data_IF_345949916889
#
_entry.id   IF_345949916889
#
_cell.length_a   1.000
_cell.length_b   1.000
_cell.length_c   1.000
_cell.angle_alpha   90.00
_cell.angle_beta   90.00
_cell.angle_gamma   90.00
#
_symmetry.space_group_name_H-M   'P 1'
#
loop_
_entity.id
_entity.type
_entity.pdbx_description
1 polymer ?
#
# COMPACT_ATOMS: atom_id res chain seq x y z
N UNK A 1 1.25 26.59 5.10
CA UNK A 1 -0.06 26.68 4.35
C UNK A 1 -0.66 25.27 4.23
N UNK A 2 -1.74 25.09 5.13
CA UNK A 2 -2.50 23.91 5.26
C UNK A 2 -2.79 23.49 3.29
N UNK A 3 -2.38 21.66 3.49
CA UNK A 3 -2.95 21.34 2.62
C UNK A 3 -4.29 20.88 1.43
N UNK A 4 -3.98 21.43 0.70
CA UNK A 4 -5.59 21.44 -0.19
C UNK A 4 -6.18 20.38 -0.53
N UNK A 5 -7.88 20.22 -0.75
CA UNK A 5 -8.46 19.42 -0.31
C UNK A 5 -8.30 18.04 -1.23
N UNK A 6 -8.22 17.03 0.23
CA UNK A 6 -8.59 15.50 -0.57
C UNK A 6 -7.42 14.86 -1.42
N UNK A 7 -5.99 14.93 -0.80
CA UNK A 7 -5.30 14.62 -1.48
C UNK A 7 -5.15 12.70 -1.24
N UNK A 8 -5.46 12.04 -2.13
CA UNK A 8 -5.78 10.59 -2.09
C UNK A 8 -4.18 9.99 -2.86
N UNK A 9 -3.69 9.55 -1.32
CA UNK A 9 -2.46 8.89 -1.37
C UNK A 9 -2.90 7.24 -1.67
N UNK A 10 -1.64 6.41 -2.62
CA UNK A 10 -1.79 5.06 -3.08
C UNK A 10 -0.67 4.01 -2.09
N UNK A 11 -1.28 3.33 -1.29
CA UNK A 11 -0.88 2.09 -0.87
C UNK A 11 -0.51 0.58 -1.46
N UNK A 12 -0.06 0.33 -1.60
CA UNK A 12 -0.10 -1.40 -2.15
C UNK A 12 0.13 -1.98 -0.65
N UNK A 13 -0.48 -2.91 -0.33
CA UNK A 13 -0.49 -3.36 0.89
C UNK A 13 0.05 -4.60 0.87
N UNK A 14 -0.31 -5.45 -0.49
CA UNK A 14 0.22 -6.55 -0.58
C UNK A 14 -0.29 -6.73 -2.23
N UNK A 15 0.50 -7.98 -2.73
CA UNK A 15 0.24 -8.52 -3.99
C UNK A 15 0.64 -10.00 -4.24
N UNK A 16 -0.75 -10.78 -3.19
CA UNK A 16 0.19 -12.15 -2.87
C UNK A 16 -1.19 -12.83 -3.20
N UNK A 17 -1.74 -13.04 -4.85
CA UNK A 17 -3.20 -13.84 -5.18
C UNK A 17 -3.05 -15.38 -3.66
N UNK A 18 -2.11 -15.58 -4.20
CA UNK A 18 -2.10 -17.66 -3.72
C UNK A 18 -2.80 -17.17 -2.13
N UNK A 19 -1.85 -16.66 -1.62
CA UNK A 19 -2.69 -16.25 -0.15
C UNK A 19 -3.16 -15.63 0.07
N UNK A 20 -4.20 -14.76 -0.15
CA UNK A 20 -5.59 -14.67 0.03
C UNK A 20 -6.28 -15.20 -0.35
N UNK A 21 -6.28 -16.12 -1.85
CA UNK A 21 -7.41 -17.19 -1.79
C UNK A 21 -7.40 -18.91 -1.19
N UNK A 22 -5.80 -18.90 -0.55
CA UNK A 22 -6.00 -19.75 0.24
C UNK A 22 -6.53 -19.26 1.76
N UNK A 23 -6.05 -18.79 1.75
CA UNK A 23 -7.01 -17.49 3.50
C UNK A 23 -8.27 -17.94 3.32
N UNK A 24 -9.61 -17.20 1.98
CA UNK A 24 -10.51 -16.94 1.69
C UNK A 24 -11.09 -18.61 1.67
N UNK A 25 -10.55 -19.60 1.25
CA UNK A 25 -10.73 -20.49 0.78
C UNK A 25 -10.94 -21.26 2.82
N UNK A 26 -10.30 -20.76 3.48
CA UNK A 26 -10.05 -21.52 4.64
C UNK A 26 -11.52 -21.55 5.23
N UNK A 27 -12.06 -20.03 4.87
CA UNK A 27 -13.47 -19.58 5.69
C UNK A 27 -14.38 -19.67 4.77
N UNK A 28 -14.25 -20.73 3.98
CA UNK A 28 -15.15 -21.09 3.00
C UNK A 28 -15.74 -19.97 1.68
N UNK A 29 -14.73 -19.26 1.56
CA UNK A 29 -15.27 -18.03 0.57
C UNK A 29 -14.08 -18.69 -0.98
N UNK A 30 -14.61 -18.90 -2.24
CA UNK A 30 -14.37 -18.94 -3.13
C UNK A 30 -14.90 -18.48 -4.41
N UNK A 31 -14.14 -18.72 -5.18
CA UNK A 31 -14.03 -17.94 -6.47
C UNK A 31 -15.62 -18.13 -7.21
N UNK A 32 -16.60 -19.24 -6.50
CA UNK A 32 -18.14 -19.65 -7.28
C UNK A 32 -18.94 -18.45 -6.48
N UNK A 33 -18.29 -17.84 -4.94
CA UNK A 33 -19.40 -17.26 -4.10
C UNK A 33 -18.89 -15.98 -3.68
N UNK A 34 -17.80 -16.09 -3.85
CA UNK A 34 -16.77 -14.43 -3.00
C UNK A 34 -17.74 -13.18 -3.28
N UNK A 35 -18.09 -12.74 -4.63
CA UNK A 35 -19.22 -11.84 -4.78
C UNK A 35 -20.67 -11.99 -4.19
N UNK A 36 -21.20 -12.73 -3.80
CA UNK A 36 -22.23 -12.35 -2.75
C UNK A 36 -21.79 -12.12 -1.08
N UNK A 37 -20.66 -12.35 -0.83
CA UNK A 37 -19.98 -12.00 0.55
C UNK A 37 -18.85 -11.30 0.56
N UNK A 38 -19.20 -9.85 -0.05
CA UNK A 38 -18.24 -8.67 -0.07
C UNK A 38 -17.75 -7.97 1.22
N UNK A 39 -18.69 -8.22 2.04
CA UNK A 39 -18.17 -7.77 3.63
C UNK A 39 -17.46 -8.99 4.53
N UNK A 40 -17.37 -10.15 4.49
CA UNK A 40 -16.96 -11.52 4.64
C UNK A 40 -15.16 -11.19 4.22
N UNK A 41 -15.39 -10.96 2.50
CA UNK A 41 -13.71 -11.20 1.65
C UNK A 41 -12.93 -9.97 2.45
N UNK A 42 -13.83 -8.71 2.21
CA UNK A 42 -13.07 -7.56 3.31
C UNK A 42 -12.24 -7.78 4.28
N UNK A 43 -13.12 -7.97 5.69
CA UNK A 43 -12.76 -8.95 6.55
C UNK A 43 -11.40 -9.52 6.30
N UNK A 44 -12.09 -10.61 5.79
CA UNK A 44 -11.04 -11.40 5.78
C UNK A 44 -9.87 -11.37 5.25
N UNK A 45 -9.86 -10.29 4.24
CA UNK A 45 -7.86 -10.21 3.73
C UNK A 45 -7.44 -8.86 4.54
N UNK A 46 -7.86 -7.86 5.17
CA UNK A 46 -7.61 -7.08 5.92
C UNK A 46 -7.04 -8.07 7.50
N UNK A 47 -7.87 -9.18 7.51
CA UNK A 47 -7.51 -9.64 8.93
C UNK A 47 -6.13 -10.82 8.80
N UNK A 48 -6.05 -11.18 7.10
CA UNK A 48 -5.13 -11.56 7.02
C UNK A 48 -3.40 -11.01 7.17
N UNK A 49 -4.21 -9.68 6.75
CA UNK A 49 -2.88 -8.84 6.53
C UNK A 49 -2.36 -8.23 7.98
N UNK A 50 -3.62 -8.30 8.85
CA UNK A 50 -2.79 -7.92 10.38
C UNK A 50 -2.30 -9.34 11.12
N UNK A 51 -2.76 -10.59 10.14
CA UNK A 51 -1.60 -11.86 11.03
C UNK A 51 -0.59 -11.84 10.69
N UNK A 52 0.28 -11.03 9.22
CA UNK A 52 1.01 -11.24 8.73
C UNK A 52 2.07 -10.50 9.41
N UNK A 53 1.73 -9.05 10.16
CA UNK A 53 2.05 -8.12 10.75
C UNK A 53 2.45 -8.74 12.03
N UNK A 54 1.75 -9.78 13.11
CA UNK A 54 1.63 -10.20 13.86
C UNK A 54 2.48 -11.26 14.22
N UNK A 55 2.96 -12.16 13.04
CA UNK A 55 3.23 -13.08 12.93
C UNK A 55 5.17 -12.92 12.80
N UNK A 56 5.36 -11.65 12.52
CA UNK A 56 6.85 -10.77 12.68
C UNK A 56 7.33 -9.89 14.04
N UNK A 57 5.85 -9.89 14.45
CA UNK A 57 6.18 -8.96 16.01
C UNK A 57 6.97 -9.68 17.35
N UNK A 58 7.53 -9.03 17.84
CA UNK A 58 7.91 -10.03 19.28
C UNK A 58 7.46 -10.82 20.15
N UNK A 59 5.76 -10.80 20.31
CA UNK A 59 4.94 -11.59 20.79
C UNK A 59 4.92 -12.48 20.12
N UNK A 60 5.16 -12.94 18.95
CA UNK A 60 4.91 -13.99 18.42
C UNK A 60 6.35 -14.60 17.72
N UNK A 61 7.54 -14.35 18.52
CA UNK A 61 8.60 -14.72 18.37
C UNK A 61 9.31 -14.43 16.88
N UNK A 62 9.22 -12.90 16.79
CA UNK A 62 9.31 -11.99 15.13
C UNK A 62 10.60 -11.06 16.12
N UNK A 63 10.97 -10.27 15.16
CA UNK A 63 11.82 -9.17 15.55
C UNK A 63 11.48 -7.91 15.84
N UNK A 64 10.32 -7.03 14.69
CA UNK A 64 9.95 -6.18 14.17
C UNK A 64 8.70 -5.71 15.76
N UNK A 65 9.49 -4.31 15.75
CA UNK A 65 7.98 -3.84 16.66
C UNK A 65 7.00 -2.93 15.85
N UNK A 66 5.88 -3.53 15.96
CA UNK A 66 4.79 -3.04 15.24
C UNK A 66 4.50 -1.98 15.46
N UNK A 67 4.77 -1.44 16.85
CA UNK A 67 4.31 -0.46 17.43
C UNK A 67 4.65 1.31 16.85
N UNK A 68 5.96 1.15 16.68
CA UNK A 68 7.08 1.59 15.90
C UNK A 68 6.78 2.02 14.39
N UNK A 69 6.09 0.97 13.92
CA UNK A 69 6.40 0.80 12.41
C UNK A 69 5.12 1.52 11.62
N UNK A 70 5.55 1.72 10.41
CA UNK A 70 4.65 3.08 9.67
C UNK A 70 4.69 2.74 8.12
N UNK A 71 3.72 2.89 7.76
CA UNK A 71 3.88 3.26 5.63
C UNK A 71 4.47 4.66 5.58
N UNK A 72 5.79 4.91 5.06
CA UNK A 72 5.94 5.81 4.09
C UNK A 72 5.70 5.86 3.07
N UNK A 73 5.26 7.15 2.35
CA UNK A 73 4.25 7.20 1.34
C UNK A 73 5.23 8.53 0.70
N UNK A 74 6.13 8.35 -0.11
CA UNK A 74 6.00 9.56 -0.75
C UNK A 74 5.14 9.80 -1.83
N UNK A 75 4.77 11.20 -2.31
CA UNK A 75 3.69 12.13 -2.82
C UNK A 75 4.58 13.24 -3.81
N UNK A 76 4.12 13.25 -5.07
CA UNK A 76 4.53 14.01 -5.57
C UNK A 76 4.10 14.81 -6.75
N UNK A 77 4.45 15.87 -7.41
CA UNK A 77 3.39 16.73 -7.90
C UNK A 77 4.25 17.15 -9.39
N UNK A 78 3.97 17.08 -10.65
CA UNK A 78 4.33 17.72 -11.67
C UNK A 78 5.36 19.03 -11.82
N UNK A 79 5.19 19.60 -10.19
CA UNK A 79 5.87 20.94 -10.39
C UNK A 79 7.45 20.34 -9.45
N UNK A 80 7.41 19.48 -9.72
CA UNK A 80 8.70 18.24 -9.00
C UNK A 80 8.73 18.50 -7.60
N UNK A 81 7.24 19.15 -6.75
CA UNK A 81 7.44 18.75 -5.82
C UNK A 81 7.62 17.67 -4.94
N UNK A 82 8.26 17.48 -3.55
CA UNK A 82 8.09 15.95 -3.03
C UNK A 82 7.41 15.79 -1.85
N UNK A 83 6.53 15.11 -0.86
CA UNK A 83 6.22 15.34 0.31
C UNK A 83 6.04 13.61 0.71
N UNK A 84 6.52 13.56 1.87
CA UNK A 84 6.93 12.30 3.07
C UNK A 84 5.65 12.41 3.47
N UNK A 85 4.76 11.16 3.77
CA UNK A 85 3.35 11.04 4.74
C UNK A 85 3.76 9.66 5.41
N UNK A 86 3.62 9.61 6.69
CA UNK A 86 3.69 8.20 7.76
C UNK A 86 2.22 8.05 7.98
N UNK A 87 1.69 6.55 7.55
CA UNK A 87 0.39 6.20 8.59
C UNK A 87 1.02 5.05 9.62
N UNK A 88 -0.23 4.95 10.41
CA UNK A 88 -0.47 3.68 10.76
C UNK A 88 -0.05 2.60 10.02
N UNK A 89 0.26 1.46 10.67
CA UNK A 89 -0.27 0.18 10.23
C UNK A 89 -1.33 -0.40 9.87
N UNK A 90 -1.96 0.09 11.21
CA UNK A 90 -3.40 -0.14 11.82
C UNK A 90 -4.42 0.94 10.56
N UNK A 91 -5.11 -0.45 10.21
CA UNK A 91 -6.25 0.12 10.20
C UNK A 91 -8.05 0.10 10.64
N UNK A 92 -8.30 1.19 11.60
CA UNK A 92 -8.99 1.37 12.34
C UNK A 92 -10.37 1.23 11.58
N UNK A 93 -11.65 1.34 12.47
CA UNK A 93 -12.60 1.12 11.88
C UNK A 93 -13.27 -0.34 10.49
N UNK A 94 -12.81 -1.01 10.49
CA UNK A 94 -12.86 -1.89 9.65
C UNK A 94 -14.51 -2.74 9.28
N UNK A 95 -14.71 -2.51 10.67
CA UNK A 95 -16.29 -2.52 10.55
C UNK A 95 -17.56 -1.51 10.12
N UNK A 96 -16.73 -0.11 9.55
CA UNK A 96 -17.18 0.49 9.40
C UNK A 96 -17.54 0.66 7.82
N UNK A 97 -16.39 0.12 7.32
CA UNK A 97 -16.38 -0.16 5.52
C UNK A 97 -17.00 -0.79 5.35
N UNK A 98 -17.83 -0.11 3.76
CA UNK A 98 -18.68 -0.60 3.31
C UNK A 98 -18.06 -1.12 1.90
N UNK A 99 -17.94 -2.92 2.42
CA UNK A 99 -17.80 -3.51 0.96
C UNK A 99 -18.63 -4.03 0.40
N UNK A 100 -18.30 -3.83 -1.19
CA UNK A 100 -19.32 -4.01 -2.30
C UNK A 100 -18.47 -4.55 -3.66
N UNK A 101 -18.93 -4.89 -4.84
CA UNK A 101 -18.53 -5.21 -5.35
C UNK A 101 -19.26 -4.17 -6.82
N UNK A 102 -18.79 -3.20 -7.20
CA UNK A 102 -19.10 -2.33 -8.43
C UNK A 102 -19.75 -3.21 -9.59
N UNK A 103 -20.27 -2.43 -9.80
CA UNK A 103 -21.03 -3.23 -11.06
C UNK A 103 -20.39 -2.46 -12.74
N UNK A 104 -20.25 -3.04 -13.70
CA UNK A 104 -19.44 -2.98 -14.97
C UNK A 104 -20.25 -1.67 -15.67
N UNK A 105 -21.26 -1.74 -15.88
CA UNK A 105 -22.06 -0.62 -16.14
C UNK A 105 -23.17 -0.38 -15.78
N UNK A 106 -24.05 0.64 -15.58
CA UNK A 106 -25.44 0.78 -14.97
C UNK A 106 -26.29 0.14 -15.82
N UNK A 107 -26.46 -0.38 -16.70
CA UNK A 107 -26.85 -0.60 -17.83
C UNK A 107 -27.01 -2.99 -17.62
N UNK A 108 -25.50 -3.33 -16.87
CA UNK A 108 -25.67 -4.20 -16.53
C UNK A 108 -25.70 -4.93 -15.37
N UNK A 109 -26.62 -5.91 -14.97
CA UNK A 109 -25.73 -6.66 -13.41
C UNK A 109 -24.95 -7.58 -13.05
N UNK A 110 -23.65 -6.98 -14.25
CA UNK A 110 -22.70 -7.91 -14.08
C UNK A 110 -21.14 -7.05 -12.75
N UNK A 111 -21.47 -7.62 -12.12
CA UNK A 111 -20.06 -7.47 -10.89
C UNK A 111 -18.87 -7.36 -11.51
N UNK A 112 -18.42 -6.36 -11.27
CA UNK A 112 -16.41 -6.20 -11.42
C UNK A 112 -15.98 -7.21 -10.96
N UNK A 113 -15.35 -6.91 -11.22
CA UNK A 113 -13.41 -8.05 -10.62
C UNK A 113 -13.47 -7.47 -9.61
N UNK A 114 -13.21 -6.56 -8.97
CA UNK A 114 -12.67 -6.03 -8.31
C UNK A 114 -13.87 -5.21 -6.88
N UNK A 115 -13.30 -5.89 -5.91
CA UNK A 115 -13.87 -5.18 -4.57
C UNK A 115 -13.13 -3.94 -3.94
N UNK A 116 -14.35 -3.02 -3.90
CA UNK A 116 -14.23 -1.86 -3.47
C UNK A 116 -14.37 -2.18 -1.72
N UNK A 117 -14.36 -1.10 -0.86
CA UNK A 117 -14.18 -1.06 -0.08
C UNK A 117 -14.13 0.63 0.71
N UNK A 118 -15.48 1.33 0.93
CA UNK A 118 -15.48 2.76 1.18
C UNK A 118 -15.73 3.03 2.49
N UNK A 119 -15.47 4.15 3.02
CA UNK A 119 -15.64 4.96 4.24
C UNK A 119 -16.37 6.07 3.87
N UNK A 120 -16.98 7.14 4.74
CA UNK A 120 -17.35 8.13 4.56
C UNK A 120 -16.83 9.18 4.07
N UNK A 121 -15.23 9.07 3.51
CA UNK A 121 -14.84 9.92 2.74
C UNK A 121 -14.80 9.88 0.89
N UNK A 122 -15.00 8.08 0.87
CA UNK A 122 -14.92 7.38 -0.22
C UNK A 122 -14.50 5.99 -0.57
N UNK A 123 -13.85 5.89 -1.42
CA UNK A 123 -12.68 4.40 -1.96
C UNK A 123 -12.11 4.62 -0.76
N UNK A 124 -11.60 3.92 -0.04
CA UNK A 124 -10.05 3.24 0.74
C UNK A 124 -9.81 2.20 0.21
N UNK A 125 -10.18 1.15 -0.01
CA UNK A 125 -9.89 -0.12 -0.68
C UNK A 125 -10.44 -0.46 -1.86
N UNK A 126 -9.19 -1.22 -2.71
CA UNK A 126 -9.72 -2.07 -3.79
C UNK A 126 -8.72 -3.26 -3.52
N UNK A 127 -9.50 -4.39 -3.95
CA UNK A 127 -8.73 -5.30 -3.95
C UNK A 127 -8.74 -6.28 -5.47
N UNK A 128 -7.85 -6.55 -6.06
CA UNK A 128 -8.31 -7.25 -7.54
C UNK A 128 -8.01 -8.88 -7.27
N UNK A 129 -8.95 -9.48 -7.01
CA UNK A 129 -8.69 -11.08 -6.66
C UNK A 129 -8.54 -11.93 -7.52
N UNK A 130 -9.14 -11.56 -8.90
CA UNK A 130 -8.85 -12.39 -10.51
C UNK A 130 -7.71 -11.28 -11.17
N UNK A 131 -6.97 -10.75 -10.70
CA UNK A 131 -6.06 -9.98 -11.33
C UNK A 131 -4.63 -9.77 -10.40
N UNK A 132 -3.82 -11.13 -10.06
CA UNK A 132 -2.23 -10.34 -9.27
C UNK A 132 -2.91 -10.24 -8.12
N UNK A 133 -4.11 -10.35 -7.28
CA UNK A 133 -4.62 -10.20 -6.19
C UNK A 133 -4.32 -9.31 -4.98
N UNK A 134 -3.88 -8.02 -5.85
CA UNK A 134 -2.84 -7.00 -5.43
C UNK A 134 -4.35 -6.50 -4.43
N UNK A 135 -4.12 -5.59 -3.30
CA UNK A 135 -4.94 -4.98 -2.14
C UNK A 135 -4.10 -3.64 -2.09
N UNK A 136 -4.94 -2.61 -2.70
CA UNK A 136 -4.59 -1.35 -2.35
C UNK A 136 -5.39 -0.63 -1.11
N UNK A 137 -4.80 0.11 -0.52
CA UNK A 137 -4.85 1.32 0.11
C UNK A 137 -5.20 2.70 -0.10
N UNK A 138 -6.13 3.57 0.18
CA UNK A 138 -6.36 4.83 -0.60
C UNK A 138 -6.61 6.04 0.91
N UNK A 139 -5.52 6.17 1.80
CA UNK A 139 -5.93 7.31 2.99
C UNK A 139 -5.63 8.36 2.21
N UNK A 140 -6.50 9.18 2.71
CA UNK A 140 -6.17 10.69 2.37
C UNK A 140 -4.76 11.56 3.04
N UNK A 141 -4.13 12.45 1.87
CA UNK A 141 -2.91 13.32 2.76
C UNK A 141 -3.13 13.84 4.76
N UNK A 142 -4.07 14.17 4.43
CA UNK A 142 -4.66 15.07 5.97
C UNK A 142 -4.54 13.91 6.58
N UNK A 143 -5.01 12.69 6.85
CA UNK A 143 -5.09 11.70 7.37
C UNK A 143 -3.62 11.11 8.43
N UNK A 144 -2.63 11.54 7.68
CA UNK A 144 -0.86 10.91 7.95
C UNK A 144 -0.91 11.35 9.90
N UNK A 145 -0.36 10.67 10.51
CA UNK A 145 0.10 10.74 11.53
C UNK A 145 1.02 11.67 11.88
N UNK A 146 1.98 12.21 10.56
CA UNK A 146 2.99 13.15 10.27
C UNK A 146 3.59 13.03 9.16
N UNK A 147 3.73 14.26 8.35
CA UNK A 147 3.96 14.57 7.39
C UNK A 147 5.64 15.73 6.89
N UNK A 148 6.07 15.06 6.60
CA UNK A 148 7.34 16.28 5.80
C UNK A 148 6.81 18.02 5.38
N UNK A 149 8.41 18.75 5.52
CA UNK A 149 7.98 19.79 4.49
C UNK A 149 7.39 19.28 3.06
N UNK A 150 7.32 20.35 2.35
CA UNK A 150 7.48 19.58 1.27
C UNK A 150 8.84 20.07 0.58
N UNK A 151 9.40 19.55 -0.31
CA UNK A 151 10.71 19.58 -0.79
C UNK A 151 11.05 19.47 -1.83
N UNK A 152 12.23 19.80 -3.07
CA UNK A 152 12.50 19.42 -3.99
C UNK A 152 13.84 18.75 -4.28
N UNK A 153 13.93 17.27 -5.20
CA UNK A 153 15.02 16.34 -5.00
C UNK A 153 16.07 17.35 -5.99
N UNK A 154 17.74 17.27 -5.51
CA UNK A 154 18.39 17.80 -5.77
C UNK A 154 18.74 17.68 -7.54
N UNK A 155 18.90 18.63 -7.91
CA UNK A 155 18.98 18.26 -9.51
C UNK A 155 20.24 17.83 -10.13
N UNK A 156 20.24 16.22 -11.41
CA UNK A 156 20.93 15.72 -11.27
C UNK A 156 22.32 16.83 -12.06
N UNK A 157 23.26 16.22 -12.03
CA UNK A 157 24.75 17.18 -12.16
C UNK A 157 24.47 16.99 -13.82
N UNK A 158 24.71 17.52 -15.07
CA UNK A 158 24.56 17.94 -15.81
C UNK A 158 25.99 17.53 -16.85
N UNK A 159 27.34 17.02 -15.86
CA UNK A 159 28.08 16.89 -16.55
C UNK A 159 29.09 15.31 -16.46
N UNK A 160 28.01 15.03 -15.78
CA UNK A 160 29.11 13.80 -15.22
C UNK A 160 28.46 12.40 -15.86
N UNK A 161 28.56 11.39 -16.51
CA UNK A 161 27.67 10.03 -16.40
C UNK A 161 27.08 9.31 -14.93
N UNK A 162 25.89 10.24 -15.32
CA UNK A 162 25.12 9.96 -13.80
C UNK A 162 24.61 8.36 -14.16
N UNK A 163 25.44 7.46 -13.22
CA UNK A 163 24.96 6.25 -13.58
C UNK A 163 25.04 5.54 -11.94
N UNK A 164 24.65 4.10 -12.39
CA UNK A 164 24.74 3.46 -11.45
C UNK A 164 25.87 3.14 -10.53
N UNK A 165 27.38 2.99 -11.37
CA UNK A 165 28.59 2.76 -11.21
C UNK A 165 28.94 4.10 -10.16
N UNK A 166 28.59 5.54 -10.59
CA UNK A 166 29.23 6.97 -10.23
C UNK A 166 28.33 6.66 -8.65
N UNK A 167 26.90 6.63 -8.61
CA UNK A 167 26.38 6.45 -7.11
C UNK A 167 26.84 5.56 -6.26
N UNK A 168 27.37 4.48 -6.53
CA UNK A 168 28.60 3.46 -5.94
C UNK A 168 29.39 4.07 -5.13
N UNK A 169 30.26 5.13 -6.52
CA UNK A 169 31.59 5.29 -5.96
C UNK A 169 31.40 6.34 -4.80
N UNK A 170 30.28 6.74 -5.11
CA UNK A 170 29.67 8.28 -4.17
C UNK A 170 29.80 7.71 -2.42
N UNK A 171 28.49 6.69 -2.87
CA UNK A 171 27.92 6.36 -1.17
C UNK A 171 28.94 5.07 -1.04
N UNK A 172 29.71 4.21 -1.13
CA UNK A 172 30.65 3.27 -0.92
C UNK A 172 31.57 3.25 -1.86
N UNK A 173 32.64 4.36 -1.04
CA UNK A 173 34.00 4.92 -1.60
C UNK A 173 34.52 3.85 -1.64
N UNK A 174 35.36 3.67 -0.06
CA UNK A 174 35.75 2.07 -0.32
C UNK A 174 35.39 1.02 -0.84
N UNK A 175 34.77 0.57 -0.63
CA UNK A 175 34.11 -0.77 -1.04
C UNK A 175 33.94 -1.02 -2.62
N UNK A 176 33.44 0.32 -3.18
CA UNK A 176 33.64 0.25 -4.71
C UNK A 176 35.36 0.31 -5.40
N UNK A 177 36.55 1.16 -4.58
CA UNK A 177 37.22 0.98 -4.52
C UNK A 177 38.22 -0.30 -5.01
N UNK A 178 38.18 -1.33 -4.07
CA UNK A 178 37.77 -2.43 -3.71
C UNK A 178 37.70 -3.85 -4.85
N UNK A 179 36.00 -3.65 -4.89
CA UNK A 179 35.83 -3.96 -6.03
C UNK A 179 36.31 -3.82 -7.06
N UNK A 180 36.83 -2.74 -8.26
CA UNK A 180 37.33 -2.67 -8.97
C UNK A 180 39.22 -3.12 -9.38
N UNK A 181 39.41 -3.09 -8.21
CA UNK A 181 41.09 -3.65 -8.13
C UNK A 181 41.15 -5.24 -8.72
N UNK A 182 40.10 -5.72 -9.00
CA UNK A 182 40.73 -6.91 -9.74
C UNK A 182 40.62 -7.20 -10.78
#
# INVERSE_FOLDING_TARGET
>A
MPCPPSVILVIEISNSAGKFWDYLNSQGIDQSNYKQRPAEVGKALLNLIKQWYQSISPEQGGSVDLSSSYYLVLSWSKQGWYQLHQFNLSISDIDKIKWYFPTVSNKSKILARRLNGDDATGSLFEWYGESGGQLKYYPLAKNAVWASERFQLEPLRKNVEYGILEKVATYFPDLWANACRK
#
